data_IF_796874325639
#
_entry.id   IF_796874325639
#
_cell.length_a   1.000
_cell.length_b   1.000
_cell.length_c   1.000
_cell.angle_alpha   90.00
_cell.angle_beta   90.00
_cell.angle_gamma   90.00
#
_symmetry.space_group_name_H-M   'P 1'
#
loop_
_entity.id
_entity.type
_entity.pdbx_description
1 polymer ?
#
# COMPACT_ATOMS: atom_id res chain seq x y z
N UNK A 1 3.68 20.70 -55.19
CA UNK A 1 4.07 20.86 -53.83
C UNK A 1 5.60 22.57 -54.21
N UNK A 2 5.71 23.52 -53.68
CA UNK A 2 6.33 24.19 -54.50
C UNK A 2 8.09 23.84 -53.71
N UNK A 3 9.04 23.62 -54.31
CA UNK A 3 10.55 23.03 -53.80
C UNK A 3 11.05 23.85 -53.43
N UNK A 4 11.80 24.08 -52.39
CA UNK A 4 12.26 25.43 -51.54
C UNK A 4 13.81 26.01 -52.45
N UNK A 5 13.13 27.19 -53.12
CA UNK A 5 13.81 27.78 -54.09
C UNK A 5 15.55 28.66 -53.78
N UNK A 6 15.63 28.50 -52.20
CA UNK A 6 16.60 29.15 -51.84
C UNK A 6 17.92 28.48 -51.80
N UNK A 7 17.57 27.57 -50.23
CA UNK A 7 18.70 26.52 -50.05
C UNK A 7 17.99 25.06 -49.52
N UNK A 8 18.50 24.13 -49.72
CA UNK A 8 17.87 23.02 -49.12
C UNK A 8 19.03 21.90 -48.33
N UNK A 9 18.68 21.64 -47.89
CA UNK A 9 19.90 20.26 -46.63
C UNK A 9 19.05 19.28 -46.80
N UNK A 10 19.68 18.13 -47.34
CA UNK A 10 19.11 16.73 -47.02
C UNK A 10 19.62 16.01 -46.49
N UNK A 11 19.17 15.08 -45.29
CA UNK A 11 20.15 14.51 -44.66
C UNK A 11 19.58 12.56 -44.95
N UNK A 12 19.99 12.29 -45.49
CA UNK A 12 19.98 10.64 -46.23
C UNK A 12 20.86 10.07 -45.32
N UNK A 13 20.59 9.50 -44.16
CA UNK A 13 21.62 8.85 -43.35
C UNK A 13 20.75 7.48 -42.97
N UNK A 14 20.92 6.31 -43.44
CA UNK A 14 21.05 4.96 -43.34
C UNK A 14 21.06 4.21 -41.69
N UNK A 15 22.23 5.18 -40.98
CA UNK A 15 22.21 4.51 -39.44
C UNK A 15 21.29 5.14 -38.75
N UNK A 16 20.59 6.64 -39.38
CA UNK A 16 19.76 7.60 -38.71
C UNK A 16 18.31 6.12 -39.10
N UNK A 17 17.99 5.91 -39.89
CA UNK A 17 16.90 5.33 -40.68
C UNK A 17 16.73 4.13 -39.71
N UNK A 18 17.82 3.41 -39.32
CA UNK A 18 17.89 2.11 -38.61
C UNK A 18 17.47 2.62 -37.54
N UNK A 19 18.05 3.47 -36.94
CA UNK A 19 18.16 3.69 -35.64
C UNK A 19 16.38 4.07 -34.80
N UNK A 20 15.43 5.19 -35.86
CA UNK A 20 14.39 5.13 -35.86
C UNK A 20 13.38 4.53 -35.95
N UNK A 21 13.81 3.20 -37.10
CA UNK A 21 12.91 1.85 -36.89
C UNK A 21 13.14 1.66 -35.84
N UNK A 22 14.68 0.78 -35.58
CA UNK A 22 14.28 0.25 -33.71
C UNK A 22 13.25 0.45 -33.01
N UNK A 23 13.57 2.30 -32.66
CA UNK A 23 12.76 2.98 -31.93
C UNK A 23 11.25 2.77 -31.90
N UNK A 24 10.61 3.15 -33.27
CA UNK A 24 9.61 2.80 -33.31
C UNK A 24 9.09 1.02 -33.56
N UNK A 25 9.49 0.29 -33.56
CA UNK A 25 9.46 -1.09 -33.32
C UNK A 25 9.25 -1.38 -31.83
N UNK A 26 9.82 -0.34 -30.79
CA UNK A 26 10.34 -1.56 -29.47
C UNK A 26 9.02 0.01 -29.16
N UNK A 27 8.46 0.79 -29.72
CA UNK A 27 7.15 1.66 -29.08
C UNK A 27 6.13 0.55 -29.45
N UNK A 28 5.99 -0.31 -29.88
CA UNK A 28 5.03 -1.12 -30.72
C UNK A 28 4.83 -2.09 -28.87
N UNK A 29 5.38 -2.51 -28.50
CA UNK A 29 5.94 -3.06 -26.93
C UNK A 29 6.64 -3.19 -26.26
N UNK A 30 6.14 -2.72 -25.22
CA UNK A 30 7.26 -1.82 -24.35
C UNK A 30 6.89 -2.57 -22.87
N UNK A 31 6.56 -3.57 -23.30
CA UNK A 31 6.49 -4.42 -21.90
C UNK A 31 7.12 -4.97 -20.91
N UNK A 32 8.53 -5.04 -21.31
CA UNK A 32 9.85 -5.19 -20.96
C UNK A 32 10.39 -3.93 -20.03
N UNK A 33 9.97 -3.02 -20.73
CA UNK A 33 9.66 -1.41 -19.91
C UNK A 33 9.02 -1.28 -18.84
N UNK A 34 7.42 -1.79 -18.93
CA UNK A 34 6.92 -1.84 -17.93
C UNK A 34 6.58 -2.61 -16.76
N UNK A 35 7.68 -4.04 -16.98
CA UNK A 35 7.68 -5.08 -16.31
C UNK A 35 8.94 -4.14 -14.94
N UNK A 36 10.16 -3.25 -15.97
CA UNK A 36 11.25 -3.03 -14.94
C UNK A 36 10.21 -2.05 -14.36
N UNK A 37 9.59 -1.10 -14.53
CA UNK A 37 8.86 0.57 -14.02
C UNK A 37 8.33 0.02 -12.67
N UNK A 38 7.26 -1.50 -13.46
CA UNK A 38 6.49 -2.29 -12.23
C UNK A 38 7.28 -2.79 -11.08
N UNK A 39 8.25 -3.26 -11.13
CA UNK A 39 9.02 -3.76 -10.14
C UNK A 39 10.08 -2.80 -9.30
N UNK A 40 10.36 -1.74 -9.82
CA UNK A 40 10.77 -1.35 -9.49
C UNK A 40 9.65 0.14 -8.42
N UNK A 41 8.52 0.44 -9.09
CA UNK A 41 7.67 0.63 -7.81
C UNK A 41 7.46 0.05 -6.82
N UNK A 42 7.32 -1.16 -7.31
CA UNK A 42 6.71 -2.10 -6.26
C UNK A 42 8.16 -2.13 -5.27
N UNK A 43 9.27 -2.39 -5.70
CA UNK A 43 10.19 -2.47 -4.40
C UNK A 43 10.31 -0.94 -3.57
N UNK A 44 9.89 0.00 -4.27
CA UNK A 44 10.08 1.29 -3.78
C UNK A 44 8.89 1.52 -2.66
N UNK A 45 7.68 0.91 -3.00
CA UNK A 45 6.43 0.63 -2.25
C UNK A 45 6.88 -0.01 -0.92
N UNK A 46 7.45 -1.46 -1.10
CA UNK A 46 8.02 -2.06 0.12
C UNK A 46 8.70 -1.03 0.86
N UNK A 47 10.10 -0.96 0.15
CA UNK A 47 10.74 -0.04 1.10
C UNK A 47 10.17 0.94 2.00
N UNK A 48 9.16 1.67 1.51
CA UNK A 48 8.65 2.65 2.39
C UNK A 48 8.18 2.19 3.87
N UNK A 49 7.40 0.49 3.48
CA UNK A 49 7.09 -0.34 4.81
C UNK A 49 8.03 -0.33 5.80
N UNK A 50 9.46 -0.23 5.54
CA UNK A 50 10.64 -0.78 6.03
C UNK A 50 10.79 0.78 6.57
N UNK A 51 11.02 1.68 6.16
CA UNK A 51 11.34 2.41 6.63
C UNK A 51 10.74 3.67 7.27
N UNK A 52 9.21 2.95 7.57
CA UNK A 52 7.94 3.61 7.85
C UNK A 52 7.41 4.97 7.41
N UNK A 53 7.68 5.58 5.64
CA UNK A 53 7.80 6.74 5.59
C UNK A 53 6.76 6.57 3.96
N UNK A 54 6.30 8.02 4.19
CA UNK A 54 5.38 7.94 2.50
C UNK A 54 6.19 8.10 2.01
N UNK A 55 5.80 8.16 0.53
CA UNK A 55 5.90 8.29 -1.11
C UNK A 55 6.54 9.83 -0.86
N UNK A 56 6.24 10.75 0.05
CA UNK A 56 6.69 12.41 0.27
C UNK A 56 8.10 12.06 1.45
N UNK A 57 8.33 11.62 1.48
CA UNK A 57 9.76 11.32 3.14
C UNK A 57 9.26 11.48 3.64
N UNK A 58 7.93 11.19 4.21
CA UNK A 58 7.75 11.99 5.47
C UNK A 58 7.38 10.18 6.36
N UNK A 59 7.65 10.39 7.60
CA UNK A 59 7.45 9.07 8.51
C UNK A 59 5.82 9.51 8.70
N UNK A 60 5.11 8.00 8.66
CA UNK A 60 3.90 7.83 9.04
C UNK A 60 3.88 8.03 10.13
N UNK A 61 2.40 8.98 10.60
CA UNK A 61 1.80 8.88 12.09
C UNK A 61 1.70 7.48 12.50
N UNK A 62 2.61 7.36 13.78
CA UNK A 62 2.44 6.19 14.37
C UNK A 62 1.36 5.45 14.71
N UNK A 63 1.44 4.00 14.40
CA UNK A 63 0.03 3.30 15.23
C UNK A 63 0.29 3.22 16.81
N UNK A 64 -0.93 2.93 17.69
CA UNK A 64 -0.90 2.72 18.72
C UNK A 64 -0.02 1.67 19.46
N UNK A 65 -0.30 0.59 18.59
CA UNK A 65 0.62 -0.79 18.96
C UNK A 65 2.26 -0.24 18.79
N UNK A 66 2.74 0.48 17.68
CA UNK A 66 4.01 1.12 17.44
C UNK A 66 4.34 1.47 18.66
N UNK A 67 3.44 2.53 19.23
CA UNK A 67 3.96 3.60 20.43
C UNK A 67 4.17 2.52 21.82
N UNK A 68 2.47 1.45 21.73
CA UNK A 68 2.67 0.83 23.55
C UNK A 68 3.21 -0.37 23.35
N UNK A 69 4.04 -1.17 22.19
CA UNK A 69 4.47 -2.47 21.96
C UNK A 69 5.61 -2.46 21.38
N UNK A 70 6.03 -1.13 20.97
CA UNK A 70 7.36 -0.79 20.29
C UNK A 70 7.15 -1.70 18.97
N UNK A 71 6.22 -1.73 18.06
CA UNK A 71 6.07 -2.29 16.83
C UNK A 71 5.91 -1.53 15.39
N UNK A 72 6.19 -1.72 14.56
CA UNK A 72 6.20 -0.93 13.08
C UNK A 72 5.30 -0.37 13.01
N UNK A 73 4.58 1.03 12.17
CA UNK A 73 3.58 1.39 11.87
C UNK A 73 3.05 0.45 10.49
N UNK A 74 2.26 0.30 10.31
CA UNK A 74 1.35 0.00 9.05
C UNK A 74 1.87 -1.86 8.57
N UNK A 75 2.91 -2.63 9.66
CA UNK A 75 3.44 -3.63 9.83
C UNK A 75 2.82 -4.44 10.63
N UNK A 76 2.24 -5.13 11.03
CA UNK A 76 1.23 -5.93 11.88
C UNK A 76 2.02 -7.53 11.34
N UNK A 77 1.07 -8.20 10.76
CA UNK A 77 1.69 -9.72 10.31
C UNK A 77 2.47 -9.45 8.77
N UNK A 78 2.86 -8.40 8.09
CA UNK A 78 3.26 -8.07 6.99
C UNK A 78 2.21 -8.09 5.91
N UNK A 79 1.26 -8.59 6.31
CA UNK A 79 -0.02 -9.25 5.27
C UNK A 79 -0.04 -8.02 4.11
N UNK A 80 -0.39 -6.53 4.61
CA UNK A 80 -0.63 -5.29 3.57
C UNK A 80 0.84 -5.25 2.62
N UNK A 81 1.91 -5.29 3.21
CA UNK A 81 3.15 -4.98 2.31
C UNK A 81 3.23 -6.34 1.52
N UNK A 82 3.20 -7.66 1.60
CA UNK A 82 3.30 -9.22 1.26
C UNK A 82 2.27 -8.89 -0.09
N UNK A 83 0.72 -8.21 0.18
CA UNK A 83 -0.36 -7.98 -1.01
C UNK A 83 -0.14 -7.37 -2.12
N UNK A 84 0.99 -6.34 -2.00
CA UNK A 84 1.35 -5.66 -3.14
C UNK A 84 2.13 -6.36 -4.22
N UNK A 85 1.27 -5.82 -5.24
CA UNK A 85 1.72 -6.65 -6.67
C UNK A 85 1.23 -5.95 -7.43
N UNK A 86 2.42 -5.81 -8.67
CA UNK A 86 1.96 -5.33 -9.98
C UNK A 86 1.42 -5.95 -11.07
N UNK A 87 0.99 -5.33 -11.70
CA UNK A 87 0.05 -5.19 -13.02
C UNK A 87 0.50 -4.92 -14.60
N UNK A 88 0.91 -5.50 -15.83
CA UNK A 88 1.74 -4.65 -16.70
C UNK A 88 0.85 -5.13 -17.88
N UNK A 89 0.38 -4.16 -18.76
CA UNK A 89 0.58 -4.15 -20.35
C UNK A 89 1.62 -3.90 -21.26
N UNK A 90 1.16 -3.66 -22.74
CA UNK A 90 2.06 -2.99 -23.30
C UNK A 90 2.56 -1.92 -23.26
N UNK A 91 2.09 -0.75 -22.64
CA UNK A 91 1.73 0.14 -22.57
C UNK A 91 1.48 1.27 -21.08
N UNK A 92 1.12 0.09 -20.13
CA UNK A 92 0.87 0.71 -18.89
C UNK A 92 1.24 -0.21 -17.52
N UNK A 93 2.24 0.48 -16.18
CA UNK A 93 2.69 -0.53 -15.41
C UNK A 93 1.53 0.19 -13.77
N UNK A 94 1.22 -0.85 -13.07
CA UNK A 94 0.12 -0.49 -12.41
C UNK A 94 0.70 -1.54 -11.41
N UNK A 95 0.42 -0.54 -9.99
CA UNK A 95 1.07 -1.40 -8.50
C UNK A 95 -0.42 -0.73 -7.33
N UNK A 96 -0.30 -2.21 -7.16
CA UNK A 96 -1.47 -1.72 -5.78
C UNK A 96 -1.37 -3.17 -5.02
N UNK A 97 -2.62 -3.16 -4.35
CA UNK A 97 -2.95 -4.34 -3.27
C UNK A 97 -4.77 -4.59 -3.19
N UNK A 98 -4.94 -5.63 -3.39
CA UNK A 98 -6.57 -6.52 -2.86
C UNK A 98 -6.89 -6.34 -1.94
N UNK A 99 -6.43 -5.76 -0.72
CA UNK A 99 -6.92 -5.57 0.90
C UNK A 99 -7.59 -4.48 0.90
N UNK A 100 -8.69 -4.66 1.49
CA UNK A 100 -9.76 -3.92 1.62
C UNK A 100 -9.54 -2.79 2.65
N UNK A 101 -8.80 -2.89 3.86
CA UNK A 101 -7.78 -2.06 4.73
C UNK A 101 -6.89 -1.11 4.01
N UNK A 102 -6.56 -1.21 3.45
CA UNK A 102 -5.63 -0.40 2.21
C UNK A 102 -6.03 0.90 1.81
N UNK A 103 -7.09 1.01 1.66
CA UNK A 103 -7.62 2.47 1.00
C UNK A 103 -7.72 2.85 2.27
N UNK A 104 -8.38 2.59 3.43
CA UNK A 104 -8.67 3.93 4.73
C UNK A 104 -6.85 4.27 5.14
N UNK A 105 -5.99 3.29 5.00
CA UNK A 105 -4.43 3.53 4.86
C UNK A 105 -4.14 4.51 4.43
N UNK A 106 -4.47 4.12 3.16
CA UNK A 106 -3.50 5.23 2.29
C UNK A 106 -4.13 6.66 1.76
N UNK A 107 -5.68 6.68 1.91
CA UNK A 107 -5.98 7.96 1.84
C UNK A 107 -6.63 8.39 3.06
N UNK A 108 -6.10 8.02 4.53
CA UNK A 108 -6.94 8.14 5.37
C UNK A 108 -8.69 7.86 5.73
N UNK A 109 -9.48 8.45 6.87
CA UNK A 109 -10.88 8.43 6.97
C UNK A 109 -11.22 8.56 7.98
N UNK A 110 -12.98 8.17 7.97
CA UNK A 110 -13.73 8.44 9.57
C UNK A 110 -14.43 6.98 8.83
N UNK A 111 -14.18 6.14 10.22
CA UNK A 111 -14.84 4.61 9.96
C UNK A 111 -16.27 5.07 11.70
N UNK A 112 -17.08 4.80 10.61
CA UNK A 112 -18.94 5.12 11.70
C UNK A 112 -18.77 3.19 12.01
N UNK A 113 -19.24 3.41 13.76
CA UNK A 113 -19.53 2.60 14.14
C UNK A 113 -20.81 2.75 14.22
N UNK A 114 -21.41 1.38 14.10
CA UNK A 114 -23.24 2.08 14.24
C UNK A 114 -23.24 1.02 15.95
N UNK A 115 -24.57 1.76 16.59
CA UNK A 115 -24.97 0.78 18.08
C UNK A 115 -24.45 -0.84 17.51
N UNK A 116 -24.14 -0.94 18.64
CA UNK A 116 -24.22 -2.74 18.81
C UNK A 116 -24.73 -3.13 20.22
N UNK A 117 -25.08 -4.41 20.57
CA UNK A 117 -25.74 -5.22 21.98
C UNK A 117 -24.48 -6.30 21.39
N UNK A 118 -23.59 -6.30 22.36
CA UNK A 118 -22.75 -7.29 23.09
C UNK A 118 -23.18 -8.34 24.30
N UNK A 119 -23.10 -9.53 24.29
CA UNK A 119 -23.66 -10.11 25.36
C UNK A 119 -21.83 -10.09 26.17
N UNK A 120 -21.49 -9.61 27.51
CA UNK A 120 -20.59 -9.70 27.72
C UNK A 120 -20.47 -11.48 28.69
N UNK A 121 -19.69 -12.38 28.38
CA UNK A 121 -19.45 -13.52 29.73
C UNK A 121 -18.34 -13.48 30.52
N UNK A 122 -19.06 -14.19 31.74
CA UNK A 122 -18.21 -13.86 33.02
C UNK A 122 -18.23 -15.14 33.69
N UNK A 123 -17.28 -15.52 34.15
CA UNK A 123 -17.05 -16.52 35.26
C UNK A 123 -16.61 -15.36 36.50
N UNK A 124 -17.55 -15.88 37.59
CA UNK A 124 -17.49 -15.25 38.94
C UNK A 124 -17.04 -16.54 39.96
N UNK A 125 -15.92 -16.29 40.33
CA UNK A 125 -15.55 -17.44 41.72
C UNK A 125 -17.07 -18.08 42.54
N UNK A 126 -17.51 -17.32 43.11
CA UNK A 126 -18.25 -17.32 44.44
C UNK A 126 -19.64 -17.81 43.57
N UNK A 127 -20.66 -18.19 44.10
CA UNK A 127 -22.17 -18.57 44.08
C UNK A 127 -22.56 -17.78 43.53
N UNK A 128 -23.05 -17.70 41.97
CA UNK A 128 -23.86 -16.93 41.32
C UNK A 128 -25.13 -17.35 41.27
N UNK A 129 -25.95 -17.96 42.74
CA UNK A 129 -27.15 -18.02 42.67
C UNK A 129 -27.76 -17.33 44.52
N UNK A 130 -27.05 -16.68 44.85
CA UNK A 130 -27.05 -16.38 46.02
C UNK A 130 -27.79 -14.91 46.27
N UNK A 131 -28.44 -14.56 47.07
CA UNK A 131 -28.81 -13.14 46.86
C UNK A 131 -27.90 -11.91 47.16
N UNK A 132 -27.20 -12.55 47.99
CA UNK A 132 -25.82 -11.72 48.33
C UNK A 132 -24.46 -10.96 47.30
N UNK A 133 -24.31 -11.91 46.20
CA UNK A 133 -23.41 -12.19 44.82
C UNK A 133 -23.32 -10.91 44.18
N UNK A 134 -24.79 -10.34 43.54
CA UNK A 134 -25.39 -8.89 43.37
C UNK A 134 -24.48 -8.03 43.61
N UNK A 135 -24.34 -7.96 45.35
CA UNK A 135 -23.71 -6.69 45.61
C UNK A 135 -22.13 -6.60 45.88
N UNK A 136 -21.37 -7.67 45.50
CA UNK A 136 -19.84 -8.04 45.48
C UNK A 136 -19.51 -7.36 44.38
N UNK A 137 -19.40 -5.96 43.88
CA UNK A 137 -19.22 -5.64 42.50
C UNK A 137 -17.43 -5.71 42.36
N UNK A 138 -16.63 -6.22 43.76
CA UNK A 138 -15.45 -5.97 43.57
C UNK A 138 -14.62 -7.09 42.87
N UNK A 139 -13.93 -5.98 41.24
CA UNK A 139 -13.35 -6.95 40.29
C UNK A 139 -12.16 -8.13 40.23
N UNK A 140 -11.65 -8.01 41.61
CA UNK A 140 -11.33 -9.13 41.91
C UNK A 140 -11.24 -10.86 41.83
N UNK A 141 -12.94 -10.84 41.90
CA UNK A 141 -12.96 -12.23 41.61
C UNK A 141 -14.18 -12.53 40.10
N UNK A 142 -14.15 -11.77 39.41
CA UNK A 142 -14.54 -11.32 37.95
C UNK A 142 -13.52 -11.30 37.00
N UNK A 143 -13.96 -12.88 35.86
CA UNK A 143 -13.01 -12.99 34.76
C UNK A 143 -13.57 -13.31 33.36
N UNK A 144 -13.07 -12.09 32.52
CA UNK A 144 -13.99 -12.42 31.56
C UNK A 144 -13.67 -14.13 30.72
N UNK A 145 -14.92 -14.84 30.37
CA UNK A 145 -14.98 -16.17 30.05
C UNK A 145 -15.42 -16.63 28.71
N UNK A 146 -14.82 -17.83 27.82
CA UNK A 146 -15.76 -18.14 27.39
C UNK A 146 -17.20 -18.62 27.26
N UNK A 147 -18.24 -18.52 26.76
CA UNK A 147 -19.65 -18.54 26.92
C UNK A 147 -19.82 -20.22 27.62
N UNK A 148 -19.06 -20.96 27.05
CA UNK A 148 -19.22 -22.42 27.52
C UNK A 148 -18.52 -22.48 29.18
N UNK A 149 -17.56 -21.41 29.71
CA UNK A 149 -17.19 -21.69 31.21
C UNK A 149 -17.71 -20.26 31.69
N UNK A 150 -18.96 -19.68 31.20
CA UNK A 150 -19.45 -18.68 32.33
C UNK A 150 -20.78 -18.73 32.54
N UNK A 151 -20.94 -18.18 34.14
CA UNK A 151 -21.67 -18.75 34.87
C UNK A 151 -22.53 -17.32 35.16
N UNK A 152 -22.01 -15.95 34.71
CA UNK A 152 -23.03 -14.94 34.23
C UNK A 152 -22.95 -14.40 32.94
N UNK A 153 -23.92 -13.28 32.64
CA UNK A 153 -23.95 -12.97 31.41
C UNK A 153 -24.73 -11.87 31.27
N UNK A 154 -24.11 -10.89 30.24
CA UNK A 154 -24.96 -9.27 30.70
C UNK A 154 -24.65 -8.35 29.36
N UNK A 155 -25.70 -8.10 28.83
CA UNK A 155 -26.34 -7.27 27.57
C UNK A 155 -25.29 -6.35 27.86
N UNK A 156 -24.57 -5.51 27.17
CA UNK A 156 -23.82 -4.87 27.04
C UNK A 156 -24.13 -3.79 25.76
N UNK A 157 -24.52 -2.72 25.98
CA UNK A 157 -24.84 -2.02 24.75
C UNK A 157 -23.55 -1.05 24.64
N UNK A 158 -23.04 -0.89 23.18
CA UNK A 158 -21.71 -0.32 22.63
C UNK A 158 -22.20 0.85 21.94
N UNK A 159 -22.23 1.83 22.26
CA UNK A 159 -23.20 3.04 21.95
C UNK A 159 -22.61 3.24 19.91
N UNK A 160 -23.35 3.91 19.41
CA UNK A 160 -22.56 4.27 18.08
C UNK A 160 -21.47 4.98 18.07
N UNK A 161 -20.15 5.16 17.83
CA UNK A 161 -19.02 5.74 17.94
C UNK A 161 -17.96 6.14 16.46
N UNK A 162 -17.61 7.52 16.51
CA UNK A 162 -16.73 7.34 15.18
C UNK A 162 -15.30 7.36 15.61
N UNK A 163 -14.39 6.44 14.53
CA UNK A 163 -13.08 6.11 14.41
C UNK A 163 -12.57 7.29 13.41
N UNK A 164 -11.49 7.91 13.86
CA UNK A 164 -10.80 8.84 12.93
C UNK A 164 -9.61 8.15 12.66
N UNK A 165 -8.96 7.50 10.97
CA UNK A 165 -7.64 6.65 11.02
C UNK A 165 -7.05 8.03 10.15
N UNK A 166 -5.68 8.24 10.87
CA UNK A 166 -4.91 9.37 9.89
C UNK A 166 -4.62 8.34 8.70
N UNK A 167 -4.35 9.10 7.40
CA UNK A 167 -3.82 8.86 6.03
C UNK A 167 -2.44 8.30 6.19
N UNK A 168 -1.78 7.15 6.21
CA UNK A 168 -0.19 6.95 5.67
C UNK A 168 -0.19 6.54 4.24
N UNK A 169 0.16 7.04 3.58
CA UNK A 169 -0.09 7.07 1.94
C UNK A 169 1.75 6.20 1.73
N UNK A 170 1.14 4.95 1.06
CA UNK A 170 2.37 3.95 0.76
C UNK A 170 2.68 4.02 -0.94
N UNK A 171 0.89 3.96 -1.45
CA UNK A 171 1.28 4.21 -2.85
C UNK A 171 1.85 5.24 -3.33
N UNK A 172 2.27 5.93 -4.52
CA UNK A 172 2.67 7.07 -4.64
C UNK A 172 4.12 6.80 -5.36
N UNK A 173 4.47 8.06 -6.56
CA UNK A 173 5.96 8.10 -6.78
C UNK A 173 6.35 9.49 -6.21
N UNK A 174 7.34 10.02 -5.98
CA UNK A 174 7.75 11.20 -5.70
C UNK A 174 9.08 11.53 -6.44
N UNK A 175 9.50 12.84 -6.24
CA UNK A 175 10.62 13.25 -8.00
C UNK A 175 12.01 12.41 -7.46
N UNK A 176 12.47 11.89 -6.44
CA UNK A 176 13.41 11.01 -6.53
C UNK A 176 12.82 9.69 -7.18
N UNK A 177 11.79 9.16 -7.02
CA UNK A 177 11.08 7.81 -7.45
C UNK A 177 11.10 7.74 -9.37
N UNK A 178 10.54 9.14 -9.69
CA UNK A 178 10.39 9.63 -11.32
C UNK A 178 11.75 9.62 -11.90
N UNK A 179 12.67 9.88 -11.01
CA UNK A 179 14.19 10.30 -11.23
C UNK A 179 14.57 8.88 -12.05
N UNK A 180 14.40 7.87 -10.75
CA UNK A 180 14.57 6.33 -11.30
C UNK A 180 14.31 5.73 -12.04
N UNK A 181 12.86 6.38 -12.22
CA UNK A 181 12.13 5.30 -13.13
C UNK A 181 12.52 6.13 -14.72
N UNK A 182 12.86 7.52 -14.66
CA UNK A 182 13.13 8.08 -15.68
C UNK A 182 14.80 7.42 -16.42
N UNK A 183 15.69 6.64 -15.26
CA UNK A 183 16.95 6.33 -15.65
C UNK A 183 16.29 5.26 -16.54
N UNK A 184 15.20 3.93 -15.94
CA UNK A 184 15.56 2.53 -16.50
C UNK A 184 14.59 2.95 -17.74
N UNK A 185 13.64 3.77 -17.99
CA UNK A 185 13.47 4.38 -19.10
C UNK A 185 14.19 4.64 -20.50
N UNK A 186 15.20 5.47 -19.71
CA UNK A 186 16.12 6.25 -20.49
C UNK A 186 17.12 5.00 -21.18
N UNK A 187 17.49 4.12 -20.24
CA UNK A 187 18.42 2.55 -20.22
C UNK A 187 17.80 1.79 -21.39
N UNK A 188 16.58 1.64 -21.03
CA UNK A 188 16.01 0.71 -21.88
C UNK A 188 15.55 1.29 -23.51
N UNK A 189 15.13 2.51 -23.56
CA UNK A 189 15.33 3.01 -25.13
C UNK A 189 16.72 3.61 -25.49
N UNK A 190 17.99 3.67 -24.88
CA UNK A 190 19.22 3.56 -24.92
C UNK A 190 19.69 1.90 -26.00
N UNK A 191 18.80 0.80 -25.27
CA UNK A 191 18.93 -0.48 -25.69
C UNK A 191 18.07 -0.41 -27.31
N UNK A 192 16.69 -0.08 -27.25
CA UNK A 192 15.85 -0.09 -28.13
C UNK A 192 16.61 0.49 -29.35
N UNK A 193 17.64 1.75 -29.12
CA UNK A 193 17.88 2.44 -30.13
C UNK A 193 18.85 1.88 -31.00
N UNK A 194 19.79 0.28 -30.41
CA UNK A 194 20.93 -0.07 -30.52
C UNK A 194 21.71 0.89 -30.28
N UNK A 195 21.67 1.91 -29.43
CA UNK A 195 22.87 2.48 -28.68
C UNK A 195 23.60 1.99 -27.32
N UNK A 196 23.11 0.85 -26.84
CA UNK A 196 23.26 0.17 -25.69
C UNK A 196 24.80 -0.42 -25.81
N UNK A 197 25.83 -0.17 -24.37
CA UNK A 197 26.87 -1.19 -24.61
C UNK A 197 27.24 -2.05 -25.17
N UNK A 198 28.09 -1.97 -26.27
CA UNK A 198 28.94 -3.12 -26.66
C UNK A 198 29.91 -3.38 -25.02
N UNK A 199 29.41 -4.88 -24.62
CA UNK A 199 30.27 -5.34 -23.59
C UNK A 199 31.30 -6.30 -24.06
#
# INVERSE_FOLDING_TARGET
>A
MADPTGASIRIDDAALRRLLGGLAASAEDMTDLMVQLAGQMELDTQRRFEEQRGPDGNPWPPSLRALTQNGETLTDTARLRQSIGSRVTRNTAEVGTNVVYAAIHQFGGTVQMPERQQTLYWHHRGDTGSADWQSSRTFKDWKFSKRSRANYSEVHTVKAHSITMPARPFLGINEAGMAVLGEIARDWLAGAAGLGAAS
#
